data_IF_175348085405
#
_entry.id   IF_175348085405
#
_cell.length_a   1.000
_cell.length_b   1.000
_cell.length_c   1.000
_cell.angle_alpha   90.00
_cell.angle_beta   90.00
_cell.angle_gamma   90.00
#
_symmetry.space_group_name_H-M   'P 1'
#
loop_
_entity.id
_entity.type
_entity.pdbx_description
1 polymer ?
#
# COMPACT_ATOMS: atom_id res chain seq x y z
N UNK A 1 -12.76 18.32 -28.57
CA UNK A 1 -12.09 17.50 -27.53
C UNK A 1 -11.10 17.97 -26.56
N UNK A 2 -11.44 18.34 -25.85
CA UNK A 2 -9.96 19.09 -24.66
C UNK A 2 -9.55 18.28 -23.71
N UNK A 3 -8.38 17.76 -24.11
CA UNK A 3 -6.97 17.28 -22.96
C UNK A 3 -6.98 18.32 -21.51
N UNK A 4 -7.76 17.35 -20.09
CA UNK A 4 -7.49 18.28 -19.06
C UNK A 4 -6.02 18.20 -18.76
N UNK A 5 -5.37 18.96 -19.14
CA UNK A 5 -3.79 19.03 -18.38
C UNK A 5 -4.09 19.51 -17.09
N UNK A 6 -4.09 18.20 -16.24
CA UNK A 6 -3.90 19.13 -14.80
C UNK A 6 -2.65 19.61 -14.27
N UNK A 7 -3.18 20.28 -13.94
CA UNK A 7 -1.73 21.30 -13.20
C UNK A 7 -0.98 20.33 -11.92
N UNK A 8 0.45 20.64 -12.01
CA UNK A 8 1.06 20.04 -11.28
C UNK A 8 0.71 20.75 -9.75
N UNK A 9 0.20 19.07 -8.32
CA UNK A 9 -0.24 20.18 -7.27
C UNK A 9 1.06 21.30 -6.74
N UNK A 10 0.48 22.37 -7.05
CA UNK A 10 1.69 23.08 -5.72
C UNK A 10 1.55 22.48 -4.41
N UNK A 11 2.56 21.76 -3.88
CA UNK A 11 3.00 20.91 -2.89
C UNK A 11 3.38 22.81 -1.96
N UNK A 12 2.64 22.60 -0.85
CA UNK A 12 2.98 23.37 0.11
C UNK A 12 4.29 23.28 0.61
N UNK A 13 5.47 23.91 0.75
CA UNK A 13 6.89 24.16 0.92
C UNK A 13 7.18 23.12 1.68
N UNK A 14 7.96 22.25 1.38
CA UNK A 14 8.38 21.06 2.22
C UNK A 14 8.13 20.02 2.00
N UNK A 15 6.58 19.63 2.00
CA UNK A 15 6.03 17.94 1.64
C UNK A 15 6.18 17.60 0.93
N UNK A 16 6.26 16.17 0.82
CA UNK A 16 6.21 15.23 -0.68
C UNK A 16 4.79 15.13 -1.21
N UNK A 17 4.40 14.58 -2.36
CA UNK A 17 3.78 14.73 -2.79
C UNK A 17 2.67 13.40 -1.75
N UNK A 18 3.25 12.72 -1.66
CA UNK A 18 2.78 11.39 -0.77
C UNK A 18 1.98 12.14 0.66
N UNK A 19 3.06 13.01 1.05
CA UNK A 19 2.49 13.67 2.59
C UNK A 19 1.39 14.85 2.73
N UNK A 20 1.65 15.39 1.19
CA UNK A 20 0.48 16.25 1.10
C UNK A 20 -0.88 15.88 0.27
N UNK A 21 -1.03 15.19 -0.28
CA UNK A 21 -1.94 14.01 -1.13
C UNK A 21 -2.74 12.76 0.46
N UNK A 22 -1.72 12.45 0.61
CA UNK A 22 -2.73 11.80 2.15
C UNK A 22 -3.16 12.72 3.82
N UNK A 23 -2.60 14.06 3.14
CA UNK A 23 -3.38 15.06 4.45
C UNK A 23 -4.68 14.72 4.94
N UNK A 24 -4.83 14.16 6.14
CA UNK A 24 -6.01 14.39 6.90
C UNK A 24 -6.06 16.01 7.50
N UNK A 25 -7.43 16.66 7.06
CA UNK A 25 -8.12 17.86 7.94
C UNK A 25 -8.89 17.66 8.75
N UNK A 26 -8.92 18.13 10.36
CA UNK A 26 -9.80 17.44 11.12
C UNK A 26 -11.22 18.12 10.95
N UNK A 27 -11.92 17.66 11.47
CA UNK A 27 -13.63 18.26 11.21
C UNK A 27 -13.86 18.84 12.27
N UNK A 28 -14.72 20.02 12.31
CA UNK A 28 -15.03 20.80 13.33
C UNK A 28 -16.18 20.03 14.03
N UNK A 29 -16.85 18.71 13.87
CA UNK A 29 -17.73 18.14 14.13
C UNK A 29 -16.97 16.66 15.36
N UNK A 30 -15.79 16.48 15.71
CA UNK A 30 -15.34 15.47 16.03
C UNK A 30 -13.46 15.32 16.04
N UNK A 31 -13.01 15.18 16.84
CA UNK A 31 -11.62 15.07 16.52
C UNK A 31 -10.84 13.57 16.08
N UNK A 32 -11.86 12.45 16.04
CA UNK A 32 -11.73 11.47 15.21
C UNK A 32 -12.51 11.41 13.72
N UNK A 33 -12.70 12.39 13.57
CA UNK A 33 -13.20 12.39 12.12
C UNK A 33 -12.31 13.72 11.37
N UNK A 34 -12.04 12.93 9.84
CA UNK A 34 -11.78 13.92 9.38
C UNK A 34 -12.08 13.55 7.82
N UNK A 35 -11.27 14.81 6.88
CA UNK A 35 -11.78 14.42 5.66
C UNK A 35 -10.01 14.98 4.91
N UNK A 36 -10.13 14.07 3.59
CA UNK A 36 -9.66 13.78 2.74
C UNK A 36 -9.66 13.93 1.49
N UNK A 37 -8.78 14.63 -0.21
CA UNK A 37 -9.19 14.25 -0.94
C UNK A 37 -8.28 13.70 -1.96
N UNK A 38 -9.31 12.69 -2.29
CA UNK A 38 -8.22 11.50 -3.02
C UNK A 38 -7.95 12.07 -4.52
N UNK A 39 -6.57 11.94 -4.57
CA UNK A 39 -6.15 12.51 -5.42
C UNK A 39 -5.96 11.57 -7.04
N UNK A 40 -6.30 12.48 -8.10
CA UNK A 40 -5.65 11.74 -9.40
C UNK A 40 -4.77 10.83 -9.38
N UNK A 41 -3.68 11.70 -9.50
CA UNK A 41 -2.28 10.93 -9.24
C UNK A 41 -1.73 9.35 -8.57
N UNK A 42 -3.22 9.00 -7.87
CA UNK A 42 -3.35 7.81 -7.01
C UNK A 42 -3.98 6.93 -7.88
N UNK A 43 -4.54 7.25 -9.20
CA UNK A 43 -5.42 6.72 -10.45
C UNK A 43 -4.80 5.30 -10.25
N UNK A 44 -5.02 3.94 -10.28
CA UNK A 44 -5.20 2.89 -10.79
C UNK A 44 -6.03 2.01 -11.90
N UNK A 45 -5.82 0.65 -11.79
CA UNK A 45 -6.72 -0.06 -13.11
C UNK A 45 -8.30 0.17 -12.64
N UNK A 46 -8.40 0.20 -11.38
CA UNK A 46 -10.01 -0.12 -11.04
C UNK A 46 -10.06 0.85 -9.76
N UNK A 47 -9.87 2.70 -9.94
CA UNK A 47 -10.31 3.40 -9.39
C UNK A 47 -9.02 4.20 -8.49
N UNK A 48 -8.84 4.68 -7.64
CA UNK A 48 -7.93 4.88 -6.73
C UNK A 48 -7.39 3.71 -6.08
N UNK A 49 -5.35 3.81 -6.14
CA UNK A 49 -4.70 2.98 -5.47
C UNK A 49 -4.97 2.50 -4.09
N UNK A 50 -4.85 1.09 -3.89
CA UNK A 50 -5.64 0.43 -2.61
C UNK A 50 -4.42 0.38 -1.47
N UNK A 51 -3.37 0.30 -1.85
CA UNK A 51 -2.55 0.94 -0.65
C UNK A 51 -2.38 1.96 -0.47
N UNK A 52 -2.42 3.06 -1.30
CA UNK A 52 -2.76 4.61 -0.81
C UNK A 52 -3.87 4.99 -0.27
N UNK A 53 -5.09 4.34 -0.22
CA UNK A 53 -6.07 4.36 0.53
C UNK A 53 -6.07 3.63 2.02
N UNK A 54 -5.40 2.73 2.20
CA UNK A 54 -4.88 1.98 3.36
C UNK A 54 -3.86 2.98 3.83
N UNK A 55 -2.87 3.59 3.64
CA UNK A 55 -1.98 4.54 3.59
C UNK A 55 -2.53 5.70 4.62
N UNK A 56 -4.05 5.78 4.14
CA UNK A 56 -4.79 7.10 4.91
C UNK A 56 -5.18 6.66 6.12
N UNK A 57 -5.22 5.10 5.82
CA UNK A 57 -6.20 4.66 7.06
C UNK A 57 -5.26 4.70 8.13
N UNK A 58 -4.24 4.46 7.72
CA UNK A 58 -2.63 4.04 8.72
C UNK A 58 -2.73 5.83 9.46
N UNK A 59 -2.45 6.33 8.60
CA UNK A 59 -2.07 7.92 8.78
C UNK A 59 -3.49 8.00 10.03
N UNK A 60 -4.49 8.25 9.87
CA UNK A 60 -5.65 8.45 10.57
C UNK A 60 -5.95 8.32 11.84
N UNK A 61 -5.25 6.49 11.92
CA UNK A 61 -5.19 5.75 13.13
C UNK A 61 -4.24 6.52 14.27
N UNK A 62 -3.22 6.98 13.31
CA UNK A 62 -1.56 7.27 13.79
C UNK A 62 -2.16 8.90 14.69
N UNK A 63 -2.95 9.43 14.01
CA UNK A 63 -3.61 11.01 14.25
C UNK A 63 -4.24 10.63 15.88
N UNK A 64 -5.17 9.40 15.98
CA UNK A 64 -5.44 9.42 17.32
C UNK A 64 -4.80 8.54 18.18
N UNK A 65 -3.49 7.70 18.10
CA UNK A 65 -2.81 7.12 19.16
C UNK A 65 -1.34 7.22 18.67
N UNK A 66 -0.22 7.86 20.19
CA UNK A 66 0.88 7.85 19.62
C UNK A 66 1.70 6.34 19.62
N UNK A 67 1.43 5.56 19.97
CA UNK A 67 2.06 4.41 19.89
C UNK A 67 2.32 3.89 18.28
N UNK A 68 3.10 3.47 17.97
CA UNK A 68 3.78 2.03 16.60
C UNK A 68 2.51 1.36 16.31
N UNK A 69 1.94 1.89 14.33
CA UNK A 69 0.99 0.71 13.95
C UNK A 69 2.04 -0.51 13.81
N UNK A 70 1.13 -1.45 14.42
CA UNK A 70 1.50 -2.90 14.75
C UNK A 70 1.30 -3.59 13.33
N UNK A 71 -0.41 -3.83 13.44
CA UNK A 71 -1.25 -4.58 12.10
C UNK A 71 -2.38 -3.58 11.23
N UNK A 72 -2.36 -3.91 10.72
CA UNK A 72 -3.65 -3.36 9.59
C UNK A 72 -3.89 -4.10 8.59
N UNK A 73 -5.91 -4.12 8.94
CA UNK A 73 -6.39 -5.52 7.95
C UNK A 73 -7.43 -4.50 7.15
N UNK A 74 -7.55 -4.39 6.07
CA UNK A 74 -8.05 -3.26 5.03
C UNK A 74 -9.24 -4.23 4.38
N UNK A 75 -10.00 -3.80 4.48
CA UNK A 75 -11.63 -4.80 3.48
C UNK A 75 -11.99 -3.83 2.46
N UNK A 76 -11.78 -3.84 1.44
CA UNK A 76 -12.16 -2.77 0.55
C UNK A 76 -13.71 -3.23 -0.43
N UNK A 77 -14.87 -2.48 0.07
CA UNK A 77 -15.78 -3.01 -0.15
C UNK A 77 -16.53 -1.90 -1.65
N UNK A 78 -15.63 -0.71 -1.84
CA UNK A 78 -16.18 0.14 -2.93
C UNK A 78 -14.58 0.32 -3.82
N UNK A 79 -14.57 0.61 -5.28
CA UNK A 79 -13.42 1.21 -5.74
C UNK A 79 -13.59 2.72 -5.26
N UNK A 80 -12.45 3.53 -4.91
CA UNK A 80 -12.17 5.27 -4.20
C UNK A 80 -12.64 5.70 -5.35
N UNK A 81 -13.33 6.71 -5.63
CA UNK A 81 -13.09 7.55 -6.71
C UNK A 81 -11.82 8.91 -6.42
N UNK A 82 -11.85 9.45 -7.38
CA UNK A 82 -11.19 10.85 -7.06
C UNK A 82 -11.96 12.06 -6.66
N UNK A 83 -11.74 12.28 -5.58
CA UNK A 83 -12.34 13.39 -4.58
C UNK A 83 -12.52 13.54 -3.47
N UNK A 84 -13.48 14.75 -2.77
CA UNK A 84 -13.44 14.16 -1.25
C UNK A 84 -13.95 12.93 -0.55
N UNK A 85 -13.32 12.65 0.36
CA UNK A 85 -13.54 11.40 1.43
C UNK A 85 -13.99 11.90 2.61
N UNK A 86 -14.46 10.87 3.46
CA UNK A 86 -14.24 11.11 5.05
C UNK A 86 -13.82 9.95 5.51
N UNK A 87 -13.08 9.88 6.86
CA UNK A 87 -12.22 9.25 7.68
C UNK A 87 -12.77 9.73 8.84
N UNK A 88 -13.35 7.82 9.32
CA UNK A 88 -13.72 8.08 10.82
C UNK A 88 -12.94 7.21 11.35
N UNK A 89 -12.47 7.60 12.64
CA UNK A 89 -11.99 6.87 13.49
C UNK A 89 -12.60 6.16 14.33
N UNK A 90 -12.80 5.08 14.89
CA UNK A 90 -13.43 4.71 16.52
C UNK A 90 -12.37 4.03 17.14
N UNK A 91 -12.16 4.32 18.10
CA UNK A 91 -11.09 3.21 18.94
C UNK A 91 -11.95 2.29 20.05
N UNK A 92 -11.98 0.97 19.54
CA UNK A 92 -12.95 0.16 20.01
C UNK A 92 -11.96 -0.60 21.45
N UNK A 93 -10.80 -0.30 21.63
CA UNK A 93 -10.41 -0.71 22.92
C UNK A 93 -9.17 0.35 23.26
N UNK A 94 -9.18 0.42 24.16
CA UNK A 94 -7.61 1.42 24.51
C UNK A 94 -7.13 0.87 25.73
N UNK A 95 -6.30 0.02 25.98
CA UNK A 95 -5.65 -0.85 26.82
C UNK A 95 -4.27 -0.36 27.45
N UNK A 96 -3.78 -0.85 28.22
CA UNK A 96 -2.29 -0.12 28.57
C UNK A 96 -1.38 -0.35 27.60
N UNK A 97 -1.16 -1.05 26.63
CA UNK A 97 0.14 -1.25 26.13
C UNK A 97 -0.33 -1.66 24.47
N UNK A 98 -2.01 -1.95 24.34
CA UNK A 98 -2.70 -1.82 22.90
C UNK A 98 -3.50 -0.97 22.77
N UNK A 99 -3.80 -0.48 21.70
CA UNK A 99 -5.20 0.25 21.00
C UNK A 99 -5.37 -0.54 19.89
N UNK A 100 -6.96 -1.16 19.81
CA UNK A 100 -7.85 -1.22 18.78
C UNK A 100 -8.68 -0.50 17.86
N UNK A 101 -8.43 0.26 17.01
CA UNK A 101 -9.48 1.24 16.46
C UNK A 101 -9.92 0.45 15.04
N UNK A 102 -11.15 0.74 14.63
CA UNK A 102 -11.61 0.40 13.37
C UNK A 102 -11.58 2.07 12.41
N UNK A 103 -10.79 2.07 11.13
CA UNK A 103 -11.04 3.80 10.50
C UNK A 103 -11.82 3.02 9.48
N UNK A 104 -13.16 3.70 8.91
CA UNK A 104 -13.89 3.66 7.80
C UNK A 104 -13.72 5.34 6.98
N UNK A 105 -13.47 4.94 5.70
CA UNK A 105 -13.45 5.79 4.73
C UNK A 105 -14.83 5.88 4.34
N UNK A 106 -15.17 6.95 3.56
CA UNK A 106 -16.64 7.14 2.58
C UNK A 106 -16.59 8.35 1.60
N UNK A 107 -17.24 7.95 0.50
CA UNK A 107 -17.11 8.59 -0.56
C UNK A 107 -19.00 8.45 -0.43
N UNK A 108 -19.27 10.07 -0.72
CA UNK A 108 -21.21 10.08 -0.89
C UNK A 108 -21.67 9.26 0.15
N UNK A 109 -21.93 9.24 1.41
CA UNK A 109 -22.30 8.48 2.14
C UNK A 109 -22.19 7.18 2.25
N UNK A 110 -21.21 6.43 0.83
CA UNK A 110 -21.19 5.34 0.96
C UNK A 110 -19.56 4.60 1.20
N UNK A 111 -19.54 3.79 1.97
CA UNK A 111 -18.57 3.11 2.68
C UNK A 111 -17.40 2.54 1.35
N UNK A 112 -16.06 3.21 1.51
CA UNK A 112 -15.34 2.90 0.39
C UNK A 112 -14.61 1.61 1.07
N UNK A 113 -14.09 1.69 2.31
CA UNK A 113 -12.98 0.38 3.05
C UNK A 113 -13.58 0.61 4.58
N UNK A 114 -13.23 -0.38 5.55
CA UNK A 114 -12.87 -0.47 6.74
C UNK A 114 -11.30 -1.24 7.33
N UNK A 115 -10.75 -0.44 7.83
CA UNK A 115 -9.90 -1.09 8.46
C UNK A 115 -9.78 -1.41 9.81
N UNK A 116 -9.10 -2.61 10.46
CA UNK A 116 -9.14 -2.99 11.82
C UNK A 116 -7.78 -2.87 12.05
N UNK A 117 -7.15 -2.16 13.06
CA UNK A 117 -5.88 -1.22 13.30
C UNK A 117 -5.50 -1.58 14.88
N UNK A 118 -4.25 -2.41 15.08
CA UNK A 118 -3.88 -2.63 16.14
C UNK A 118 -2.26 -1.89 16.58
N UNK A 119 -2.64 -0.83 17.22
CA UNK A 119 -1.34 -0.15 17.51
C UNK A 119 -0.87 -0.43 18.90
N UNK A 120 0.90 -0.61 19.06
CA UNK A 120 1.45 -1.40 20.30
C UNK A 120 2.49 -0.54 20.84
N UNK A 121 2.73 0.06 22.44
CA UNK A 121 3.97 -0.12 22.88
C UNK A 121 4.81 -0.82 22.20
N UNK A 122 6.00 -0.38 22.33
CA UNK A 122 7.88 -1.22 21.80
C UNK A 122 8.12 -1.52 23.30
N UNK A 123 8.52 -2.68 23.17
CA UNK A 123 8.66 -3.28 25.16
C UNK A 123 10.01 -4.36 24.47
N UNK A 124 10.89 -3.95 25.90
CA UNK A 124 11.92 -4.79 25.27
C UNK A 124 11.54 -6.72 25.82
N UNK A 125 12.22 -7.23 24.90
CA UNK A 125 11.62 -9.00 24.62
C UNK A 125 13.09 -9.52 24.08
N UNK A 126 12.81 -10.88 23.92
CA UNK A 126 13.89 -11.29 23.20
C UNK A 126 13.11 -11.10 21.40
N UNK A 127 14.15 -11.16 20.49
CA UNK A 127 14.43 -10.41 19.65
C UNK A 127 15.16 -11.85 18.31
N UNK A 128 14.18 -12.04 17.21
CA UNK A 128 14.80 -13.28 16.07
C UNK A 128 14.35 -13.06 14.99
N UNK A 129 15.54 -13.10 14.15
CA UNK A 129 14.65 -13.90 12.51
C UNK A 129 15.19 -14.51 12.13
N UNK A 130 14.28 -15.28 11.53
CA UNK A 130 14.89 -16.92 10.73
C UNK A 130 14.69 -16.40 9.22
N UNK A 131 14.09 -15.57 8.80
CA UNK A 131 13.77 -15.25 7.52
C UNK A 131 15.30 -14.82 6.51
N UNK A 132 14.95 -15.94 5.26
CA UNK A 132 15.84 -15.35 4.43
C UNK A 132 16.00 -14.21 3.51
N UNK A 133 16.77 -13.35 3.26
CA UNK A 133 16.50 -12.13 2.52
C UNK A 133 16.02 -12.35 1.00
N UNK A 134 15.24 -11.41 0.60
CA UNK A 134 14.87 -12.53 -1.20
C UNK A 134 16.15 -12.68 -2.00
N UNK A 135 16.25 -13.41 -2.72
CA UNK A 135 16.99 -13.72 -3.53
C UNK A 135 16.54 -12.78 -5.24
N UNK A 136 17.32 -11.81 -4.85
CA UNK A 136 17.39 -10.43 -6.33
C UNK A 136 18.37 -10.49 -7.02
N UNK A 137 18.27 -10.19 -8.45
CA UNK A 137 19.77 -10.44 -9.33
C UNK A 137 19.99 -8.95 -8.70
N UNK A 138 21.11 -8.87 -9.51
CA UNK A 138 22.35 -7.46 -8.75
C UNK A 138 21.14 -6.07 -9.29
N UNK A 139 20.90 -5.14 -8.54
CA UNK A 139 20.07 -3.65 -8.87
C UNK A 139 20.66 -3.46 -10.47
N UNK A 140 21.84 -3.24 -10.98
CA UNK A 140 22.21 -2.67 -12.18
C UNK A 140 21.55 -3.46 -13.06
N UNK A 141 21.08 -5.23 -13.04
CA UNK A 141 20.20 -5.96 -13.80
C UNK A 141 18.94 -5.53 -14.17
N UNK A 142 18.44 -5.16 -12.74
CA UNK A 142 16.89 -5.24 -12.64
C UNK A 142 16.38 -4.20 -14.41
N UNK A 143 15.17 -3.96 -14.37
CA UNK A 143 14.71 -3.57 -15.34
C UNK A 143 13.36 -2.25 -14.06
N UNK A 144 13.10 -1.14 -15.64
CA UNK A 144 12.00 -0.39 -14.62
C UNK A 144 10.58 -0.96 -15.23
N UNK A 145 9.67 -0.24 -14.27
CA UNK A 145 8.63 -1.15 -14.20
C UNK A 145 7.74 0.08 -15.25
N UNK A 146 7.50 -0.89 -16.68
CA UNK A 146 6.28 0.36 -17.77
C UNK A 146 5.06 0.40 -17.16
N UNK A 147 4.90 1.23 -16.81
CA UNK A 147 2.84 1.34 -16.50
C UNK A 147 1.65 1.67 -17.71
N UNK A 148 0.96 0.79 -17.73
CA UNK A 148 0.28 1.03 -18.49
C UNK A 148 -0.65 2.18 -18.65
N UNK A 149 -1.04 3.16 -19.36
CA UNK A 149 -1.67 4.24 -19.79
C UNK A 149 -2.48 4.42 -19.12
N UNK A 150 -2.60 5.47 -18.39
CA UNK A 150 -3.65 5.95 -17.35
C UNK A 150 -4.00 5.35 -15.85
N UNK A 151 -2.62 4.55 -15.45
CA UNK A 151 -2.09 4.27 -14.18
C UNK A 151 -0.94 5.37 -13.71
N UNK A 152 -1.34 5.63 -12.88
CA UNK A 152 -0.36 6.86 -12.21
C UNK A 152 -0.23 7.09 -11.14
N UNK A 153 -0.71 5.82 -10.04
CA UNK A 153 -0.10 5.69 -8.67
C UNK A 153 1.98 5.30 -9.24
N UNK A 154 2.37 4.83 -10.10
CA UNK A 154 3.70 4.82 -10.33
C UNK A 154 4.46 5.68 -10.22
N UNK A 155 4.15 6.72 -10.32
CA UNK A 155 4.89 7.87 -10.41
C UNK A 155 5.24 8.54 -8.69
N UNK A 156 5.11 7.89 -7.85
CA UNK A 156 4.88 8.30 -6.42
C UNK A 156 6.03 7.40 -5.97
N UNK A 157 6.76 6.32 -6.51
CA UNK A 157 8.00 5.94 -5.97
C UNK A 157 8.79 5.22 -7.24
N UNK A 158 10.05 5.21 -7.49
CA UNK A 158 11.45 4.36 -7.97
C UNK A 158 10.89 2.78 -7.72
N UNK A 159 10.59 2.18 -8.57
CA UNK A 159 10.72 1.07 -8.34
C UNK A 159 11.44 0.57 -9.95
N UNK A 160 12.13 -0.71 -9.86
CA UNK A 160 12.90 -1.69 -11.02
C UNK A 160 12.56 -3.14 -10.29
N UNK A 161 11.97 -3.63 -11.42
CA UNK A 161 11.99 -5.54 -11.27
C UNK A 161 13.02 -6.03 -11.48
N UNK A 162 13.18 -7.33 -10.70
CA UNK A 162 13.94 -8.64 -11.49
C UNK A 162 13.45 -9.26 -12.73
N UNK A 163 14.24 -9.41 -13.36
CA UNK A 163 14.25 -9.35 -14.51
C UNK A 163 13.90 -11.13 -14.88
N UNK A 164 13.58 -11.86 -13.80
CA UNK A 164 12.99 -13.23 -13.55
C UNK A 164 12.30 -13.61 -13.07
N UNK A 165 11.36 -12.15 -12.64
CA UNK A 165 9.98 -11.87 -12.48
C UNK A 165 8.86 -10.71 -13.11
N UNK A 166 9.02 -10.82 -14.34
CA UNK A 166 8.28 -9.64 -15.20
C UNK A 166 7.17 -10.28 -15.32
N UNK A 167 5.75 -9.29 -15.23
CA UNK A 167 4.61 -9.94 -15.57
C UNK A 167 4.26 -10.16 -17.24
N UNK A 168 3.60 -11.16 -17.08
CA UNK A 168 2.64 -11.63 -18.16
C UNK A 168 3.72 -12.38 -19.29
N UNK A 169 5.12 -13.00 -18.67
CA UNK A 169 5.84 -13.77 -19.18
C UNK A 169 6.26 -15.27 -19.44
N UNK A 170 4.77 -15.77 -18.48
CA UNK A 170 4.07 -17.26 -17.92
C UNK A 170 5.48 -17.89 -17.08
N UNK A 171 6.05 -17.07 -15.99
CA UNK A 171 7.33 -17.58 -15.42
C UNK A 171 6.54 -18.91 -14.46
N UNK A 172 7.91 -19.91 -14.34
CA UNK A 172 7.34 -20.92 -13.57
C UNK A 172 6.90 -20.70 -12.12
N UNK A 173 6.85 -19.34 -11.37
CA UNK A 173 6.07 -19.09 -10.33
C UNK A 173 5.57 -18.00 -10.38
N UNK A 174 4.47 -17.87 -9.07
CA UNK A 174 3.65 -16.96 -9.33
C UNK A 174 4.04 -15.56 -8.60
N UNK A 175 5.46 -15.13 -9.17
CA UNK A 175 6.45 -14.12 -8.45
C UNK A 175 6.56 -12.87 -8.63
N UNK A 176 6.62 -11.78 -8.04
CA UNK A 176 6.98 -10.25 -8.21
C UNK A 176 8.36 -10.11 -7.54
N UNK A 177 9.38 -9.57 -7.82
CA UNK A 177 10.36 -9.39 -6.72
C UNK A 177 10.85 -7.91 -7.39
N UNK A 178 12.15 -7.35 -6.76
CA UNK A 178 12.40 -6.10 -7.05
C UNK A 178 12.93 -4.72 -6.07
N UNK A 179 13.29 -3.62 -6.34
CA UNK A 179 13.74 -3.26 -5.44
C UNK A 179 12.62 -1.44 -5.85
N UNK A 180 12.81 -1.08 -4.20
CA UNK A 180 11.61 0.31 -4.51
C UNK A 180 12.30 1.09 -3.49
N UNK A 181 11.82 2.84 -3.77
CA UNK A 181 12.39 3.72 -2.35
C UNK A 181 11.13 4.94 -3.04
N UNK A 182 10.73 5.66 -1.97
CA UNK A 182 10.23 7.03 -2.48
C UNK A 182 10.76 7.70 -3.64
N UNK A 183 9.86 8.30 -4.18
CA UNK A 183 10.15 8.95 -5.68
C UNK A 183 11.23 10.49 -4.96
N UNK A 184 10.37 10.95 -3.76
CA UNK A 184 10.76 11.80 -3.13
C UNK A 184 11.65 11.78 -1.84
N UNK A 185 12.79 12.74 -1.49
CA UNK A 185 13.00 12.61 -0.07
C UNK A 185 12.20 12.38 1.00
N UNK A 186 12.15 11.16 2.01
CA UNK A 186 11.00 11.21 2.77
C UNK A 186 11.44 9.66 3.88
N UNK A 187 11.33 10.47 5.05
CA UNK A 187 11.01 8.81 6.46
C UNK A 187 10.51 7.80 5.59
N UNK A 188 10.91 6.85 5.73
CA UNK A 188 9.67 5.32 5.60
C UNK A 188 8.97 5.27 6.48
N UNK A 189 8.43 5.14 6.25
CA UNK A 189 6.89 5.56 7.95
C UNK A 189 6.08 4.21 7.72
N UNK A 190 5.07 3.95 8.51
CA UNK A 190 4.27 2.88 8.76
C UNK A 190 3.57 2.71 7.36
N UNK A 191 2.48 4.44 6.86
CA UNK A 191 1.85 4.42 6.33
C UNK A 191 2.54 4.60 4.98
N UNK A 192 3.48 4.94 4.55
CA UNK A 192 4.06 4.46 3.41
C UNK A 192 4.94 2.88 3.03
N UNK A 193 5.47 2.46 4.22
CA UNK A 193 5.43 0.67 3.91
C UNK A 193 3.71 -0.01 3.96
N UNK A 194 2.65 0.25 4.67
CA UNK A 194 1.23 0.07 4.26
C UNK A 194 0.61 0.58 2.25
N UNK A 195 1.42 1.81 1.79
CA UNK A 195 1.43 1.73 0.61
C UNK A 195 2.06 1.04 -0.42
N UNK A 196 3.54 0.57 -0.11
CA UNK A 196 4.74 0.03 -0.71
C UNK A 196 4.54 -1.30 -0.70
N UNK A 197 3.49 -1.90 -0.01
CA UNK A 197 3.57 -3.34 -0.05
C UNK A 197 2.34 -3.78 -1.37
N UNK A 198 1.35 -2.74 -1.75
CA UNK A 198 0.74 -3.18 -2.80
C UNK A 198 0.99 -2.31 -3.78
N UNK A 199 2.51 -1.94 -3.80
CA UNK A 199 3.16 -1.07 -5.19
C UNK A 199 3.29 -2.17 -6.65
N UNK A 200 3.99 -2.92 -6.44
CA UNK A 200 4.12 -3.53 -7.58
C UNK A 200 2.94 -4.61 -7.94
N UNK A 201 3.11 -4.50 -9.63
CA UNK A 201 2.18 -5.81 -10.05
C UNK A 201 2.05 -6.59 -9.37
N UNK A 202 0.79 -7.22 -9.33
CA UNK A 202 0.01 -8.45 -8.64
C UNK A 202 1.23 -9.73 -8.73
N UNK A 203 1.56 -10.16 -8.24
CA UNK A 203 2.02 -11.82 -8.48
C UNK A 203 2.10 -12.85 -9.45
N UNK A 204 0.09 -13.05 -9.56
CA UNK A 204 -0.62 -13.32 -10.35
C UNK A 204 -0.58 -13.45 -11.61
N UNK A 205 0.43 -11.84 -11.88
CA UNK A 205 0.32 -11.65 -13.50
C UNK A 205 1.69 -12.63 -13.90
N UNK A 206 2.60 -12.93 -13.49
CA UNK A 206 3.63 -13.82 -14.31
C UNK A 206 3.14 -14.72 -14.11
N UNK A 207 1.72 -15.32 -14.19
CA UNK A 207 1.16 -16.35 -14.35
C UNK A 207 0.10 -16.42 -15.68
N UNK A 208 -0.61 -15.08 -15.72
CA UNK A 208 -1.62 -15.01 -16.34
C UNK A 208 -1.46 -14.45 -17.45
N UNK A 209 -2.83 -14.43 -18.68
CA UNK A 209 -2.87 -13.17 -19.58
C UNK A 209 -3.40 -12.49 -19.04
N UNK A 210 -3.41 -10.70 -19.96
CA UNK A 210 -3.78 -9.54 -19.90
C UNK A 210 -4.91 -9.66 -20.80
N UNK A 211 -6.24 -9.01 -20.63
CA UNK A 211 -6.47 -8.21 -19.24
C UNK A 211 -6.81 -9.13 -18.19
N UNK A 212 -5.96 -8.78 -17.12
CA UNK A 212 -5.71 -9.45 -15.93
C UNK A 212 -6.49 -8.30 -14.79
N UNK A 213 -7.11 -9.19 -13.71
CA UNK A 213 -7.79 -8.37 -12.14
C UNK A 213 -6.77 -8.25 -12.00
N UNK A 214 -6.33 -7.39 -10.86
CA UNK A 214 -5.77 -7.51 -9.89
C UNK A 214 -6.36 -6.76 -8.49
N UNK A 215 -7.48 -6.77 -8.56
CA UNK A 215 -8.13 -6.01 -7.85
C UNK A 215 -8.23 -6.39 -5.92
N UNK A 216 -7.96 -5.31 -4.92
CA UNK A 216 -7.81 -5.80 -3.87
C UNK A 216 -9.19 -6.53 -2.79
N UNK A 217 -9.58 -6.95 -2.28
CA UNK A 217 -10.23 -7.68 -2.02
C UNK A 217 -10.29 -7.35 0.01
N UNK A 218 -8.91 -7.92 0.18
CA UNK A 218 -8.69 -7.47 1.40
C UNK A 218 -7.00 -7.47 1.68
N UNK A 219 -6.44 -6.66 2.33
CA UNK A 219 -5.16 -5.95 2.19
C UNK A 219 -4.84 -6.07 4.06
N UNK A 220 -4.02 -7.68 4.51
CA UNK A 220 -3.07 -7.00 6.06
C UNK A 220 -1.97 -7.19 5.85
N UNK A 221 -1.58 -5.86 7.02
CA UNK A 221 -0.32 -5.26 6.90
C UNK A 221 0.33 -5.57 8.32
N UNK A 222 1.51 -6.12 8.86
CA UNK A 222 1.99 -6.43 9.67
C UNK A 222 3.55 -5.59 9.61
N UNK A 223 3.81 -4.52 10.58
CA UNK A 223 5.15 -3.76 10.99
C UNK A 223 5.66 -4.62 11.80
N UNK A 224 6.85 -4.93 11.65
CA UNK A 224 7.61 -5.91 12.78
C UNK A 224 8.48 -5.07 13.83
N UNK A 225 9.04 -3.66 12.92
CA UNK A 225 10.05 -3.36 13.44
C UNK A 225 10.07 -2.28 13.46
N UNK A 226 10.81 -1.27 14.88
CA UNK A 226 10.85 0.20 14.72
C UNK A 226 11.30 0.87 13.58
N UNK A 227 10.86 2.16 12.70
CA UNK A 227 11.30 2.73 11.24
C UNK A 227 12.24 3.25 11.77
N UNK A 228 12.88 3.23 12.61
CA UNK A 228 14.10 4.67 12.80
C UNK A 228 15.07 4.23 12.54
N UNK A 229 16.10 5.07 11.78
CA UNK A 229 17.21 4.95 11.78
C UNK A 229 17.45 4.46 9.54
N UNK A 230 16.13 4.26 9.22
CA UNK A 230 16.30 4.00 7.91
C UNK A 230 16.10 5.68 7.53
N UNK A 231 17.22 5.37 6.14
CA UNK A 231 17.51 6.48 5.27
C UNK A 231 16.64 6.97 4.17
N UNK A 232 16.18 8.07 3.98
CA UNK A 232 14.89 9.22 3.46
C UNK A 232 14.59 8.27 2.05
N UNK A 233 15.61 8.02 1.66
CA UNK A 233 15.37 7.21 0.12
C UNK A 233 16.36 5.97 -0.18
N UNK A 234 16.29 5.57 1.16
CA UNK A 234 16.76 3.98 1.49
C UNK A 234 15.86 3.01 -0.28
N UNK A 235 17.04 2.48 -0.91
CA UNK A 235 16.02 1.20 -1.91
C UNK A 235 15.70 -0.08 -0.46
N UNK A 236 14.80 -0.27 -0.61
CA UNK A 236 14.27 -1.85 0.04
C UNK A 236 14.08 -2.69 -0.95
N UNK A 237 14.02 -3.87 -0.73
CA UNK A 237 14.03 -5.32 -1.49
C UNK A 237 12.34 -5.63 -1.28
N UNK A 238 11.68 -5.84 -2.35
CA UNK A 238 10.30 -6.14 -2.08
C UNK A 238 10.11 -7.58 -2.69
N UNK A 239 9.33 -8.18 -2.47
CA UNK A 239 9.25 -9.80 -2.98
C UNK A 239 7.92 -10.10 -2.31
N UNK A 240 7.20 -10.64 -3.94
CA UNK A 240 5.95 -10.92 -3.44
C UNK A 240 5.27 -12.42 -4.51
N UNK A 241 4.98 -13.18 -3.38
CA UNK A 241 4.36 -14.93 -3.86
C UNK A 241 2.82 -14.95 -4.08
N UNK A 242 2.63 -15.49 -4.71
CA UNK A 242 1.29 -16.53 -4.86
C UNK A 242 1.40 -17.89 -5.33
N UNK A 243 1.12 -18.61 -3.81
CA UNK A 243 1.13 -20.02 -4.02
C UNK A 243 0.11 -20.93 -4.62
N UNK A 244 -1.47 -19.67 -4.65
CA UNK A 244 -2.51 -20.07 -4.95
C UNK A 244 -3.59 -19.37 -5.37
N UNK A 245 -3.98 -19.18 -7.05
CA UNK A 245 -5.07 -18.90 -7.49
C UNK A 245 -6.08 -19.66 -7.83
N UNK A 246 -6.79 -19.84 -7.64
CA UNK A 246 -8.06 -20.62 -7.71
C UNK A 246 -9.55 -19.55 -7.85
N UNK A 247 -10.49 -19.96 -9.20
CA UNK A 247 -11.97 -19.74 -8.86
C UNK A 247 -12.01 -17.58 -9.02
N UNK A 248 -10.65 -17.43 -10.01
CA UNK A 248 -10.77 -15.80 -9.69
C UNK A 248 -10.04 -15.20 -8.62
N UNK A 249 -9.72 -15.79 -7.45
CA UNK A 249 -9.04 -15.31 -6.39
C UNK A 249 -7.58 -16.02 -6.21
N UNK A 250 -6.61 -14.86 -5.80
CA UNK A 250 -5.34 -15.61 -5.28
C UNK A 250 -5.00 -14.45 -3.84
N UNK A 251 -4.26 -15.84 -3.10
CA UNK A 251 -3.85 -14.83 -2.26
C UNK A 251 -2.44 -14.61 -2.21
N UNK A 252 -1.75 -13.31 -2.27
CA UNK A 252 -0.37 -12.72 -2.69
C UNK A 252 0.06 -12.93 -0.92
N UNK A 253 1.34 -12.69 -0.83
CA UNK A 253 1.97 -12.51 0.57
C UNK A 253 3.16 -11.68 -0.44
N UNK A 254 3.35 -10.90 0.36
CA UNK A 254 4.31 -9.67 0.39
C UNK A 254 4.93 -9.66 1.50
N UNK A 255 6.69 -9.05 1.26
CA UNK A 255 7.08 -8.20 2.31
C UNK A 255 8.04 -7.48 2.11
N UNK A 256 8.77 -6.63 2.46
CA UNK A 256 10.08 -5.70 2.62
C UNK A 256 10.84 -5.55 3.13
N UNK A 257 12.32 -5.91 2.83
CA UNK A 257 13.46 -5.86 3.96
C UNK A 257 14.13 -4.40 3.66
N UNK A 258 15.14 -3.79 4.52
CA UNK A 258 15.89 -3.14 4.29
C UNK A 258 17.21 -3.83 3.61
N UNK A 259 17.95 -2.98 2.95
CA UNK A 259 19.22 -3.45 2.35
C UNK A 259 19.78 -4.61 3.25
N UNK A 260 20.12 -4.80 4.32
CA UNK A 260 20.90 -5.44 5.61
C UNK A 260 19.53 -6.84 5.97
N UNK A 261 18.99 -7.02 5.08
CA UNK A 261 17.82 -8.15 4.58
C UNK A 261 16.73 -7.94 5.78
N UNK A 262 16.73 -6.81 7.30
CA UNK A 262 15.73 -7.32 7.85
C UNK A 262 14.36 -6.92 7.46
N UNK A 263 13.45 -7.66 7.76
CA UNK A 263 12.15 -7.27 7.38
C UNK A 263 11.33 -6.19 8.18
N UNK A 264 11.00 -5.64 7.07
CA UNK A 264 10.26 -4.00 7.91
C UNK A 264 8.83 -4.33 7.84
N UNK A 265 8.43 -4.43 6.93
CA UNK A 265 6.58 -4.67 7.04
C UNK A 265 6.22 -6.20 5.83
N UNK A 266 5.70 -6.88 6.66
CA UNK A 266 4.59 -8.02 5.36
C UNK A 266 3.11 -7.34 5.17
N UNK A 267 2.66 -8.28 3.85
CA UNK A 267 1.33 -8.09 3.35
C UNK A 267 0.71 -9.33 2.93
N UNK A 268 -0.52 -9.30 3.34
CA UNK A 268 -1.30 -10.61 2.91
C UNK A 268 -2.41 -10.27 2.39
N UNK A 269 -2.74 -10.52 0.97
CA UNK A 269 -3.35 -9.26 0.22
C UNK A 269 -4.21 -10.59 -0.79
N UNK A 270 -5.53 -10.50 -0.38
CA UNK A 270 -6.40 -11.43 -1.27
C UNK A 270 -6.73 -10.72 -2.34
N UNK A 271 -6.53 -11.20 -3.53
CA UNK A 271 -6.57 -10.28 -5.21
C UNK A 271 -7.76 -11.01 -5.99
N UNK A 272 -8.47 -10.18 -6.33
CA UNK A 272 -9.45 -11.04 -7.83
C UNK A 272 -8.47 -10.54 -8.52
N UNK A 273 -8.70 -11.54 -9.37
CA UNK A 273 -7.39 -11.89 -10.56
C UNK A 273 -8.06 -12.87 -12.21
N UNK A 274 -9.70 -12.46 -11.82
CA UNK A 274 -10.42 -12.41 -12.77
C UNK A 274 -10.71 -11.12 -13.75
N UNK A 275 -10.76 -11.62 -15.03
CA UNK A 275 -10.85 -10.93 -16.37
C UNK A 275 -11.61 -9.26 -15.87
N UNK A 276 -11.39 -8.25 -16.14
CA UNK A 276 -12.20 -7.08 -15.35
C UNK A 276 -13.80 -7.45 -16.30
N UNK A 277 -14.63 -8.20 -17.79
CA UNK A 277 -15.65 -8.12 -17.51
C UNK A 277 -16.60 -8.96 -17.16
N UNK A 278 -15.92 -9.76 -15.77
CA UNK A 278 -16.33 -10.62 -14.83
C UNK A 278 -17.27 -9.72 -13.91
N UNK A 279 -16.37 -8.50 -13.81
CA UNK A 279 -16.30 -7.71 -12.66
C UNK A 279 -17.93 -6.44 -12.96
N UNK A 280 -18.30 -6.35 -13.96
CA UNK A 280 -19.76 -5.81 -14.27
C UNK A 280 -21.23 -6.26 -14.78
N UNK A 281 -21.01 -7.61 -13.91
CA UNK A 281 -22.21 -8.43 -13.45
C UNK A 281 -22.82 -7.98 -12.44
#
# INVERSE_FOLDING_TARGET
MSLLTSDPIETEHGLTVFDATTRLRPTSSSDERFEVELDPSWSSLVGIHGGYLAAIAIKAAHRIVARPIRTVTTTFLRPGAIGPATVDVDVARRGRSLTNLTVTVSQSSKTTLVSQVVAADVVESTSWETVTPPDLSDFDDCVPITPPDGIRHFDHAEAVLDPRTIPFTHGPVARVAGYLRPSESRPIDAAWLGMALDWFPPAAFTRIDPPAGGISITYTVHIHHTLKGLAADEWLRGEFDVEVSADGIALEKGRLTDPTGRILAESFHTRWTAGPDQFRR
#
